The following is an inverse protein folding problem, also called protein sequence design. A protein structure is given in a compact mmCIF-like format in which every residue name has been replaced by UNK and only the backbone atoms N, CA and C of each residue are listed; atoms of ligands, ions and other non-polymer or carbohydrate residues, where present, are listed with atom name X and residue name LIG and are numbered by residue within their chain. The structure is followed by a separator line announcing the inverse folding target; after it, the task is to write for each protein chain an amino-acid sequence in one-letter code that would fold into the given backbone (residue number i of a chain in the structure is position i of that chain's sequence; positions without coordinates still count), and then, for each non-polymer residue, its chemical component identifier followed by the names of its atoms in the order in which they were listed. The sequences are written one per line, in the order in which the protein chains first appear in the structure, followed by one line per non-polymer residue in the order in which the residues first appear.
data_IF_526584811858
#
_entry.id   IF_526584811858
#
_cell.length_a   1.000
_cell.length_b   1.000
_cell.length_c   1.000
_cell.angle_alpha   90.00
_cell.angle_beta   90.00
_cell.angle_gamma   90.00
#
_symmetry.space_group_name_H-M   'P 1'
#
loop_
_entity.id
_entity.type
_entity.pdbx_description
1 polymer ?
#
# COMPACT_ATOMS: atom_id res chain seq x y z
N UNK A 1 11.60 -5.30 -18.04
CA UNK A 1 10.30 -4.54 -17.09
C UNK A 1 10.95 -4.49 -15.72
N UNK A 2 10.24 -2.99 -15.38
CA UNK A 2 11.09 -2.52 -13.72
C UNK A 2 10.96 -3.42 -12.63
N UNK A 3 12.08 -3.66 -12.06
CA UNK A 3 12.04 -5.09 -11.12
C UNK A 3 11.00 -4.19 -9.65
N UNK A 4 10.15 -3.38 -9.58
CA UNK A 4 9.71 -3.42 -8.56
C UNK A 4 8.15 -3.62 -8.56
N UNK A 5 8.07 -4.29 -6.94
CA UNK A 5 6.71 -5.10 -6.94
C UNK A 5 6.49 -4.29 -5.46
N UNK A 6 5.35 -4.71 -5.27
CA UNK A 6 4.59 -4.87 -3.82
C UNK A 6 5.10 -6.00 -3.04
N UNK A 7 5.71 -5.76 -2.11
CA UNK A 7 6.58 -6.49 -1.19
C UNK A 7 5.17 -6.72 0.20
N UNK A 8 4.65 -5.71 0.65
CA UNK A 8 4.14 -6.05 1.86
C UNK A 8 3.18 -4.87 1.84
N UNK A 9 2.13 -4.87 3.07
CA UNK A 9 1.45 -3.67 3.97
C UNK A 9 0.54 -4.13 5.06
N UNK A 10 0.33 -2.79 4.86
CA UNK A 10 -1.09 -2.55 6.35
C UNK A 10 -2.20 -1.95 6.27
N UNK A 11 -3.06 -3.20 5.56
CA UNK A 11 -4.58 -2.16 5.41
C UNK A 11 -5.45 -1.77 5.97
N UNK A 12 -5.36 -2.80 7.24
CA UNK A 12 -6.44 -2.71 8.78
C UNK A 12 -5.43 -2.39 9.87
N UNK A 13 -5.06 -0.93 10.07
CA UNK A 13 -4.44 -0.73 10.96
C UNK A 13 -5.42 -0.53 11.90
N UNK A 14 -4.60 -0.45 13.37
CA UNK A 14 -5.53 -0.86 14.62
C UNK A 14 -6.58 0.96 14.42
N UNK A 15 -8.06 0.40 15.18
CA UNK A 15 -9.14 1.23 15.51
C UNK A 15 -9.71 1.76 13.54
N UNK A 16 -9.29 1.09 12.43
CA UNK A 16 -10.11 1.45 11.38
C UNK A 16 -11.04 0.91 11.70
N UNK A 17 -12.15 2.13 10.83
CA UNK A 17 -13.94 1.63 10.49
C UNK A 17 -14.03 1.69 12.27
N UNK A 18 -13.77 2.51 13.27
CA UNK A 18 -14.90 2.58 14.76
C UNK A 18 -15.22 3.58 14.89
N UNK A 19 -14.37 4.59 13.95
CA UNK A 19 -15.00 5.94 14.71
C UNK A 19 -15.74 6.62 13.36
N UNK A 20 -17.21 7.51 13.59
CA UNK A 20 -17.68 8.16 13.03
C UNK A 20 -17.02 9.51 12.61
N UNK A 21 -15.93 9.71 13.34
CA UNK A 21 -15.61 11.38 13.61
C UNK A 21 -14.43 11.25 12.80
N UNK A 22 -14.61 10.36 11.72
CA UNK A 22 -12.76 10.75 10.88
C UNK A 22 -11.75 10.16 11.32
N UNK A 23 -11.01 9.67 10.80
CA UNK A 23 -9.66 9.31 11.25
C UNK A 23 -8.45 10.36 11.50
N UNK A 24 -7.47 10.17 12.53
CA UNK A 24 -6.75 11.13 12.66
C UNK A 24 -5.62 10.99 11.55
N UNK A 25 -4.40 12.39 11.56
CA UNK A 25 -3.63 11.89 10.58
C UNK A 25 -2.37 10.15 11.02
N UNK A 26 -2.05 10.51 12.43
CA UNK A 26 -1.26 9.15 13.01
C UNK A 26 -2.52 7.98 13.13
N UNK A 27 -3.55 7.92 12.64
CA UNK A 27 -4.49 6.44 12.61
C UNK A 27 -4.53 6.40 11.04
N UNK A 28 -4.82 7.51 9.87
CA UNK A 28 -4.37 7.77 8.21
C UNK A 28 -3.04 6.88 7.94
N UNK A 29 -2.31 7.35 8.68
CA UNK A 29 -0.61 6.86 8.01
C UNK A 29 -0.19 5.51 8.39
N UNK A 30 -1.23 4.93 9.49
CA UNK A 30 -0.97 3.44 10.21
C UNK A 30 -1.53 2.84 9.03
N UNK A 31 -2.35 3.30 8.09
CA UNK A 31 -2.49 2.53 6.56
C UNK A 31 -1.30 2.71 5.60
N UNK A 32 -0.77 1.68 4.73
CA UNK A 32 0.15 1.42 4.38
C UNK A 32 0.82 0.69 3.55
N UNK A 33 1.38 1.04 2.45
CA UNK A 33 1.94 -0.73 1.17
C UNK A 33 3.48 -0.34 1.47
N UNK A 34 3.79 -0.94 0.93
CA UNK A 34 5.52 -0.84 0.60
C UNK A 34 6.00 -1.48 -1.04
N UNK A 35 6.43 -0.82 -1.85
CA UNK A 35 7.17 -0.88 -2.83
C UNK A 35 8.60 -1.64 -2.95
N UNK A 36 9.15 -2.80 -3.94
CA UNK A 36 10.46 -2.83 -2.98
C UNK A 36 11.15 -2.70 -4.20
N UNK A 37 12.34 -1.97 -4.88
CA UNK A 37 12.99 -2.74 -6.18
C UNK A 37 13.62 -4.13 -5.74
N UNK A 38 13.71 -5.06 -6.31
CA UNK A 38 14.03 -6.43 -6.15
C UNK A 38 15.00 -6.70 -7.03
N UNK A 39 15.25 -5.82 -7.93
CA UNK A 39 16.68 -6.15 -8.98
C UNK A 39 17.28 -5.50 -8.33
N UNK A 40 18.73 -5.77 -9.35
CA UNK A 40 20.15 -5.00 -8.74
C UNK A 40 20.68 -4.00 -9.25
N UNK A 41 19.42 -2.73 -10.07
CA UNK A 41 19.98 -1.83 -10.63
C UNK A 41 19.13 -1.08 -9.94
N UNK A 42 19.03 0.59 -10.01
CA UNK A 42 18.23 1.57 -9.61
C UNK A 42 17.04 1.11 -10.44
N UNK A 43 16.18 1.41 -10.27
CA UNK A 43 15.13 1.74 -11.00
C UNK A 43 14.42 3.75 -10.80
N UNK A 44 13.92 3.88 -11.97
CA UNK A 44 13.34 5.15 -12.06
C UNK A 44 11.82 4.54 -12.16
N UNK A 45 10.98 5.17 -11.13
CA UNK A 45 10.00 5.55 -10.74
C UNK A 45 8.82 6.85 -11.55
N UNK A 46 9.78 7.88 -12.12
CA UNK A 46 8.35 8.65 -13.15
C UNK A 46 7.61 7.83 -14.03
N UNK A 47 6.57 8.59 -13.96
CA UNK A 47 5.92 7.39 -14.91
C UNK A 47 4.85 6.12 -14.01
N UNK A 48 5.38 6.05 -13.36
CA UNK A 48 5.00 4.41 -12.85
C UNK A 48 3.69 4.87 -11.81
N UNK A 49 2.41 4.46 -11.45
CA UNK A 49 1.54 4.47 -11.00
C UNK A 49 0.99 3.68 -10.02
N UNK A 50 0.82 3.69 -8.47
CA UNK A 50 0.17 2.97 -7.70
C UNK A 50 -1.22 3.53 -7.59
N UNK A 51 -2.22 1.97 -8.20
CA UNK A 51 -4.18 2.27 -8.09
C UNK A 51 -4.14 1.10 -7.09
N UNK A 52 -5.83 1.14 -6.72
CA UNK A 52 -5.98 -0.10 -6.13
C UNK A 52 -7.69 0.10 -6.43
N UNK A 53 -8.26 -1.36 -6.33
CA UNK A 53 -9.37 -1.15 -6.72
C UNK A 53 -10.47 -0.14 -5.50
N UNK A 54 -11.17 0.69 -6.14
CA UNK A 54 -12.13 1.24 -5.29
C UNK A 54 -13.55 0.84 -5.92
N UNK A 55 -14.32 0.29 -5.44
CA UNK A 55 -15.82 -0.81 -5.24
C UNK A 55 -16.63 0.52 -4.90
N UNK A 56 -17.56 0.45 -6.11
CA UNK A 56 -18.80 0.75 -6.09
C UNK A 56 -20.03 -0.01 -4.76
N UNK A 57 -21.56 0.84 -4.65
CA UNK A 57 -22.17 0.24 -4.02
C UNK A 57 -23.00 -0.93 -4.52
N UNK A 58 -22.77 -1.32 -6.10
CA UNK A 58 -23.27 -2.25 -6.41
C UNK A 58 -22.32 -3.66 -6.68
N UNK A 59 -21.42 -3.27 -6.67
CA UNK A 59 -20.13 -4.38 -6.43
C UNK A 59 -18.79 -4.59 -7.27
N UNK A 60 -19.38 -3.64 -8.26
CA UNK A 60 -18.41 -3.23 -9.32
C UNK A 60 -16.86 -2.92 -8.65
N UNK A 61 -16.15 -2.91 -9.95
CA UNK A 61 -14.87 -1.33 -9.24
C UNK A 61 -14.46 -0.52 -10.31
N UNK A 62 -13.67 0.27 -9.84
CA UNK A 62 -12.91 1.07 -11.05
C UNK A 62 -10.86 1.17 -10.26
N UNK A 63 -10.15 1.62 -11.28
CA UNK A 63 -8.72 2.03 -11.24
C UNK A 63 -8.53 3.04 -10.28
N UNK A 64 -8.49 3.52 -8.77
CA UNK A 64 -8.47 4.54 -8.68
C UNK A 64 -7.03 4.66 -8.15
N UNK A 65 -6.15 5.98 -8.76
CA UNK A 65 -5.03 6.23 -8.57
C UNK A 65 -5.00 6.19 -7.12
N UNK A 66 -4.20 6.03 -6.75
CA UNK A 66 -3.23 5.60 -5.23
C UNK A 66 -2.13 6.71 -5.18
N UNK A 67 -1.19 6.84 -5.47
CA UNK A 67 0.06 7.54 -5.92
C UNK A 67 0.60 7.82 -7.29
N UNK A 68 1.02 9.06 -7.76
CA UNK A 68 2.29 8.79 -9.02
C UNK A 68 3.32 8.96 -8.44
N UNK A 69 4.13 8.23 -8.71
CA UNK A 69 5.32 7.86 -8.41
C UNK A 69 6.56 8.76 -9.08
N UNK A 70 7.67 9.22 -7.94
CA UNK A 70 8.66 10.01 -8.48
C UNK A 70 9.70 9.40 -8.47
N UNK A 71 11.15 10.08 -8.37
CA UNK A 71 12.18 9.87 -8.42
C UNK A 71 13.03 7.90 -8.42
N UNK A 72 13.86 8.23 -7.95
CA UNK A 72 14.35 7.47 -8.10
C UNK A 72 14.70 5.97 -6.63
N UNK A 73 14.13 4.72 -7.09
CA UNK A 73 14.58 3.75 -5.96
C UNK A 73 15.78 2.52 -6.16
N UNK A 74 16.68 2.99 -5.26
CA UNK A 74 18.11 2.52 -5.25
C UNK A 74 17.76 0.56 -5.07
N UNK A 75 18.46 -0.03 -5.81
CA UNK A 75 18.29 -1.83 -5.81
C UNK A 75 18.31 -2.06 -4.09
N UNK A 76 17.64 -3.22 -3.69
CA UNK A 76 17.25 -3.61 -2.90
C UNK A 76 16.65 -3.10 -1.91
N UNK A 77 16.35 -1.14 -2.22
CA UNK A 77 15.37 -0.57 -0.94
C UNK A 77 14.02 -0.56 -1.12
N UNK A 78 13.13 -0.14 0.20
CA UNK A 78 11.76 0.01 -0.04
C UNK A 78 11.46 0.80 -0.04
N UNK A 79 10.45 1.37 -0.95
CA UNK A 79 9.27 2.74 -0.55
C UNK A 79 8.48 2.61 0.41
N UNK A 80 7.73 2.68 1.02
CA UNK A 80 6.49 2.95 1.81
C UNK A 80 5.62 4.24 1.80
N UNK A 81 4.32 4.19 0.81
CA UNK A 81 3.42 4.73 1.16
C UNK A 81 2.43 4.63 1.75
N UNK A 82 1.98 5.86 2.45
CA UNK A 82 0.77 5.93 3.52
C UNK A 82 -0.32 6.52 3.36
N UNK A 83 -1.61 6.40 4.06
CA UNK A 83 -2.13 6.79 3.58
C UNK A 83 -2.28 8.50 4.78
N UNK A 84 -3.06 9.39 3.87
CA UNK A 84 -3.52 10.62 5.02
C UNK A 84 -1.89 11.79 4.25
N UNK A 85 -2.06 12.46 4.72
CA UNK A 85 -1.05 13.61 4.55
C UNK A 85 -0.29 13.85 6.35
N UNK A 86 0.53 14.99 5.86
CA UNK A 86 1.44 15.36 7.23
C UNK A 86 2.74 15.06 7.31
N UNK A 87 3.33 16.02 8.35
CA UNK A 87 4.99 15.41 8.42
C UNK A 87 5.50 14.08 8.90
N UNK A 88 6.43 13.64 8.48
CA UNK A 88 7.10 12.36 9.02
C UNK A 88 6.68 11.86 10.38
N UNK A 89 6.51 12.69 11.48
CA UNK A 89 6.18 12.81 13.09
C UNK A 89 4.66 12.43 13.50
N UNK A 90 4.26 12.33 12.67
CA UNK A 90 2.73 11.77 12.77
C UNK A 90 3.24 10.27 12.39
N UNK A 91 3.67 9.47 11.93
CA UNK A 91 3.79 8.11 11.45
C UNK A 91 4.59 7.63 12.69
N UNK A 92 3.72 6.24 13.26
CA UNK A 92 4.48 5.61 14.18
C UNK A 92 5.69 4.77 14.39
N UNK A 93 6.67 4.62 15.35
CA UNK A 93 7.61 4.32 15.18
C UNK A 93 7.65 2.55 14.42
N UNK A 94 6.22 1.89 15.04
CA UNK A 94 6.05 0.49 14.48
C UNK A 94 5.88 0.63 12.45
N UNK A 95 5.33 1.92 12.55
CA UNK A 95 5.27 2.49 11.32
C UNK A 95 5.95 2.52 10.11
N UNK A 96 6.89 3.18 10.96
CA UNK A 96 8.49 3.42 10.01
C UNK A 96 8.99 2.57 10.10
N UNK A 97 9.37 1.65 10.71
CA UNK A 97 10.20 0.30 10.58
C UNK A 97 9.83 -0.36 9.25
N UNK A 98 11.43 -0.67 8.72
CA UNK A 98 11.23 -1.48 7.27
C UNK A 98 11.37 -0.75 5.98
N UNK A 99 11.39 0.31 6.04
CA UNK A 99 11.23 1.43 4.98
C UNK A 99 12.48 2.27 4.77
N UNK A 100 13.22 2.57 3.62
CA UNK A 100 14.07 2.94 3.57
C UNK A 100 13.51 4.64 2.81
N UNK A 101 12.72 4.48 2.23
CA UNK A 101 11.79 5.89 1.74
C UNK A 101 10.16 5.88 2.07
N UNK A 102 9.60 7.26 2.14
CA UNK A 102 8.63 7.12 2.69
C UNK A 102 7.81 8.18 1.67
N UNK A 103 6.15 7.79 1.32
CA UNK A 103 5.63 8.92 0.88
C UNK A 103 4.21 9.06 1.73
N UNK A 104 3.50 9.99 1.58
CA UNK A 104 2.08 10.15 2.02
C UNK A 104 1.26 10.03 0.26
N UNK A 105 0.31 9.60 0.62
CA UNK A 105 -1.22 9.78 -1.05
C UNK A 105 -1.46 10.99 -0.70
N UNK A 106 -1.74 11.90 0.52
CA UNK A 106 -2.14 13.61 0.49
C UNK A 106 -3.58 13.31 0.48
N UNK A 107 -3.95 12.24 0.40
CA UNK A 107 -5.42 11.91 0.72
C UNK A 107 -6.04 12.01 2.28
N UNK A 108 -6.55 12.58 2.44
CA UNK A 108 -7.35 12.84 3.84
C UNK A 108 -8.34 12.02 4.70
N UNK A 109 -8.14 10.18 3.61
CA UNK A 109 -9.15 9.05 4.41
C UNK A 109 -7.74 7.77 4.11
N UNK A 110 -8.71 6.92 4.27
CA UNK A 110 -7.93 5.81 4.05
C UNK A 110 -8.34 5.32 2.86
N UNK A 111 -7.62 4.23 1.87
CA UNK A 111 -7.70 3.80 0.53
C UNK A 111 -7.83 2.38 0.55
N UNK A 112 -7.09 1.97 1.09
CA UNK A 112 -6.97 0.05 1.48
C UNK A 112 -8.73 -0.79 1.68
N UNK A 113 -9.07 -1.58 0.53
CA UNK A 113 -10.66 -1.52 1.26
C UNK A 113 -10.51 -3.00 2.06
N UNK A 114 -10.62 -3.13 3.20
CA UNK A 114 -11.10 -4.13 4.24
C UNK A 114 -12.07 -5.40 4.13
N UNK A 115 -13.66 -4.83 3.27
CA UNK A 115 -14.65 -5.45 3.43
C UNK A 115 -14.84 -6.51 1.87
N UNK A 116 -14.16 -6.21 1.04
CA UNK A 116 -13.71 -7.15 -0.33
C UNK A 116 -12.87 -7.65 -0.61
N UNK A 117 -11.91 -7.40 0.37
CA UNK A 117 -10.10 -6.90 -0.15
C UNK A 117 -10.25 -6.15 -1.41
N UNK A 118 -8.41 -6.18 -1.97
CA UNK A 118 -7.92 -5.20 -2.63
C UNK A 118 -7.10 -5.54 -3.63
N UNK A 119 -6.47 -4.98 -4.35
CA UNK A 119 -5.18 -5.43 -4.79
C UNK A 119 -4.59 -3.78 -5.18
N UNK A 120 -3.28 -3.90 -4.97
CA UNK A 120 -2.49 -3.01 -5.28
C UNK A 120 -1.47 -3.33 -6.77
N UNK A 121 -1.49 -2.63 -7.92
CA UNK A 121 -1.24 -2.41 -9.10
C UNK A 121 -0.46 -0.87 -9.27
N UNK A 122 0.85 -1.68 -9.13
CA UNK A 122 2.00 -1.07 -10.09
C UNK A 122 2.02 -0.77 -11.65
N UNK A 123 1.64 0.31 -12.48
CA UNK A 123 1.05 0.27 -13.53
C UNK A 123 1.59 1.29 -14.44
N UNK A 124 2.36 1.30 -15.49
CA UNK A 124 3.09 2.54 -16.56
C UNK A 124 2.28 3.25 -17.23
N UNK A 125 1.02 3.87 -17.14
CA UNK A 125 0.41 4.15 -17.88
C UNK A 125 0.60 4.64 -19.62
N UNK A 126 1.63 5.89 -19.73
CA UNK A 126 2.54 5.74 -21.31
C UNK A 126 2.46 4.54 -22.15
N UNK A 127 2.86 3.25 -21.23
CA UNK A 127 3.16 1.99 -22.23
C UNK A 127 2.71 1.05 -22.06
N UNK A 128 1.16 1.51 -20.90
CA UNK A 128 0.44 0.23 -20.98
C UNK A 128 0.32 -0.69 -20.56
N UNK A 129 1.67 -0.85 -19.54
CA UNK A 129 2.01 -1.65 -19.22
C UNK A 129 2.03 -2.61 -17.62
N UNK A 130 1.57 -3.11 -17.12
CA UNK A 130 1.25 -4.00 -16.22
C UNK A 130 3.09 -4.33 -15.35
N UNK A 131 3.42 -3.48 -14.42
CA UNK A 131 4.88 -3.62 -13.69
C UNK A 131 4.74 -4.87 -12.64
N UNK A 132 3.28 -4.74 -11.91
CA UNK A 132 3.39 -5.76 -10.85
C UNK A 132 1.73 -5.75 -10.36
N UNK A 133 1.10 -6.65 -9.88
CA UNK A 133 -0.59 -7.04 -9.34
C UNK A 133 0.08 -7.66 -7.69
N UNK A 134 -0.30 -7.36 -6.58
CA UNK A 134 -0.64 -8.13 -5.67
C UNK A 134 -2.14 -7.96 -4.86
N UNK A 135 -2.92 -8.92 -4.51
CA UNK A 135 -4.01 -8.99 -4.24
C UNK A 135 -4.35 -9.49 -2.37
N UNK A 136 -4.91 -8.88 -1.78
CA UNK A 136 -5.67 -9.45 -0.39
C UNK A 136 -6.48 -9.94 0.10
N UNK A 137 -7.09 -10.80 0.36
CA UNK A 137 -8.81 -11.32 0.76
C UNK A 137 -9.28 -10.09 1.92
N UNK A 138 -10.91 -10.57 1.53
CA UNK A 138 -11.54 -9.74 2.35
C UNK A 138 -11.14 -9.86 4.12
N UNK A 139 -11.42 -8.62 4.90
CA UNK A 139 -11.50 -9.23 6.38
C UNK A 139 -9.63 -9.56 6.81
N UNK A 140 -9.16 -8.64 6.17
CA UNK A 140 -7.44 -8.36 6.54
C UNK A 140 -7.54 -8.45 8.17
N UNK A 141 -6.64 -9.50 9.00
CA UNK A 141 -6.59 -9.17 10.13
C UNK A 141 -6.08 -7.38 11.06
N UNK A 142 -6.70 -7.19 11.84
CA UNK A 142 -6.37 -5.46 12.12
C UNK A 142 -4.95 -5.84 12.98
N UNK A 143 -4.59 -4.34 12.61
CA UNK A 143 -2.82 -4.15 12.83
C UNK A 143 -1.80 -5.01 12.11
N UNK A 144 -2.37 -5.67 11.33
CA UNK A 144 -1.23 -7.38 10.91
C UNK A 144 -0.68 -6.51 9.59
N UNK A 145 0.33 -6.75 9.16
CA UNK A 145 1.50 -6.93 7.86
C UNK A 145 1.06 -8.05 7.16
N UNK A 146 0.44 -7.18 6.15
CA UNK A 146 0.23 -8.87 4.77
C UNK A 146 1.48 -8.81 4.06
N UNK A 147 2.00 -10.09 4.21
CA UNK A 147 3.52 -10.20 3.30
C UNK A 147 3.19 -11.07 1.68
N UNK A 148 4.31 -10.89 1.00
CA UNK A 148 3.89 -11.11 -0.41
C UNK A 148 3.96 -12.55 -0.30
N UNK A 149 3.06 -13.73 -1.11
CA UNK A 149 3.58 -15.10 -0.99
C UNK A 149 2.86 -15.07 -2.80
N UNK A 150 4.05 -15.32 -3.94
CA UNK A 150 3.49 -15.17 -5.20
C UNK A 150 2.68 -14.15 -5.38
N UNK A 151 1.31 -14.33 -5.48
CA UNK A 151 0.71 -12.70 -6.42
C UNK A 151 -0.13 -12.40 -5.09
N UNK A 152 -0.18 -12.98 -4.30
CA UNK A 152 -1.27 -12.60 -2.67
C UNK A 152 -0.40 -11.91 -1.94
N UNK A 153 -0.73 -11.31 -0.85
CA UNK A 153 -0.77 -10.69 0.31
C UNK A 153 -1.39 -11.18 1.48
N UNK A 154 -0.60 -12.05 2.53
CA UNK A 154 -1.43 -13.22 3.21
C UNK A 154 -1.16 -12.30 4.29
N UNK A 155 -1.34 -12.86 5.61
CA UNK A 155 -0.83 -12.50 7.02
C UNK A 155 0.31 -13.50 7.48
N UNK A 156 0.86 -13.72 7.94
CA UNK A 156 1.96 -14.86 8.81
C UNK A 156 0.89 -15.55 9.48
N UNK A 157 1.34 -16.75 9.36
CA UNK A 157 0.51 -17.90 9.45
C UNK A 157 0.36 -17.90 11.54
N UNK A 158 1.23 -16.88 12.34
CA UNK A 158 1.22 -16.85 13.93
C UNK A 158 -0.12 -15.25 13.83
N UNK A 159 -0.31 -14.86 12.59
CA UNK A 159 -1.75 -13.35 12.59
C UNK A 159 -2.99 -14.64 12.75
N UNK A 160 -3.24 -15.65 12.60
CA UNK A 160 -4.48 -16.62 12.53
C UNK A 160 -4.42 -17.31 14.11
N UNK A 161 -3.97 -17.47 14.78
CA UNK A 161 -3.81 -18.19 16.12
C UNK A 161 -4.29 -17.22 17.05
N UNK A 162 -5.54 -16.41 17.16
CA UNK A 162 -6.08 -15.54 18.58
C UNK A 162 -7.06 -15.89 18.15
#
# INVERSE_FOLDING_TARGET
MKTIRTNQLKPNPAGKDRTRSGASETQLAAEWVDIKNTGRIDVDLNGVTLFHKAFKRDGTFEWEVVRRLTGTLPAGKVLRIHSGKGPYSVVRDEDKAGSDYYFFTEESRYIWNNDRGDTSLLWEPASKTTIDEAAYDSNPPEGVILQRVGDKLVAPVAAYRR
#
